data_IF_533549046728
#
_entry.id   IF_533549046728
#
_cell.length_a   1.000
_cell.length_b   1.000
_cell.length_c   1.000
_cell.angle_alpha   90.00
_cell.angle_beta   90.00
_cell.angle_gamma   90.00
#
_symmetry.space_group_name_H-M   'P 1'
#
loop_
_entity.id
_entity.type
_entity.pdbx_description
1 polymer ?
#
# COMPACT_ATOMS: atom_id res chain seq x y z
N UNK A 1 27.08 -18.44 -10.47
CA UNK A 1 27.83 -17.13 -11.90
C UNK A 1 27.24 -15.91 -10.87
N UNK A 2 27.80 -14.67 -11.20
CA UNK A 2 28.30 -13.41 -10.10
C UNK A 2 27.37 -12.39 -11.10
N UNK A 3 25.67 -11.96 -11.10
CA UNK A 3 25.62 -10.48 -11.68
C UNK A 3 25.39 -9.41 -10.69
N UNK A 4 26.61 -8.61 -10.73
CA UNK A 4 26.65 -7.35 -10.27
C UNK A 4 26.30 -6.00 -10.41
N UNK A 5 24.76 -5.80 -10.09
CA UNK A 5 24.32 -4.37 -10.19
C UNK A 5 24.95 -3.06 -9.34
N UNK A 6 24.89 -1.93 -9.86
CA UNK A 6 25.58 -0.78 -9.66
C UNK A 6 24.39 0.21 -10.67
N UNK A 7 23.94 1.09 -9.52
CA UNK A 7 23.28 2.06 -9.92
C UNK A 7 22.88 3.65 -9.14
N UNK A 8 23.49 4.42 -9.91
CA UNK A 8 23.21 5.89 -9.15
C UNK A 8 22.14 6.50 -9.71
N UNK A 9 21.24 7.47 -9.24
CA UNK A 9 20.55 8.52 -9.16
C UNK A 9 20.21 9.89 -8.52
N UNK A 10 20.36 10.61 -9.50
CA UNK A 10 20.05 12.05 -8.90
C UNK A 10 18.61 12.27 -8.90
N UNK A 11 18.14 13.25 -8.25
CA UNK A 11 16.33 13.57 -7.94
C UNK A 11 17.07 14.91 -7.19
N UNK A 12 16.35 15.74 -8.17
CA UNK A 12 15.87 17.10 -8.02
C UNK A 12 14.23 17.85 -7.85
N UNK A 13 13.50 18.07 -6.60
CA UNK A 13 12.59 18.04 -6.71
C UNK A 13 12.56 19.78 -5.48
N UNK A 14 11.03 20.44 -6.34
CA UNK A 14 10.77 21.97 -5.91
C UNK A 14 9.29 21.56 -5.62
N UNK A 15 8.41 22.70 -4.42
CA UNK A 15 7.18 22.79 -4.74
C UNK A 15 6.92 24.07 -3.95
N UNK A 16 5.74 24.47 -4.84
CA UNK A 16 4.73 26.42 -4.36
C UNK A 16 3.85 26.08 -3.95
N UNK A 17 3.54 26.03 -2.54
CA UNK A 17 2.17 25.64 -2.46
C UNK A 17 1.74 27.13 -1.49
N UNK A 18 0.43 27.33 -2.18
CA UNK A 18 0.11 28.45 -1.99
C UNK A 18 -1.97 28.20 -1.03
N UNK A 19 -2.26 29.13 -0.66
CA UNK A 19 -3.95 28.82 0.61
C UNK A 19 -4.11 29.91 0.54
N UNK A 20 -5.67 29.93 -0.55
CA UNK A 20 -6.30 31.44 -0.40
C UNK A 20 -7.02 31.36 0.04
N UNK A 21 -7.97 31.86 1.22
CA UNK A 21 -9.16 32.13 2.05
C UNK A 21 -10.23 33.04 1.73
N UNK A 22 -11.47 32.71 2.04
CA UNK A 22 -12.34 33.09 2.14
C UNK A 22 -13.25 32.87 3.14
N UNK A 23 -14.49 33.84 3.44
CA UNK A 23 -15.37 32.91 4.60
C UNK A 23 -16.26 32.39 4.04
N UNK A 24 -16.70 31.37 4.79
CA UNK A 24 -17.61 29.74 4.17
C UNK A 24 -18.93 31.05 3.55
N UNK A 25 -18.99 31.75 4.04
CA UNK A 25 -20.27 32.98 3.80
C UNK A 25 -20.45 33.43 2.45
N UNK A 26 -18.92 33.31 1.74
CA UNK A 26 -18.38 34.18 0.23
C UNK A 26 -18.79 33.51 -0.61
N UNK A 27 -18.07 33.92 -1.52
CA UNK A 27 -17.07 33.28 -2.76
C UNK A 27 -16.55 32.26 -2.61
N UNK A 28 -16.10 31.32 -3.46
CA UNK A 28 -14.88 30.78 -3.45
C UNK A 28 -13.69 31.42 -3.84
N UNK A 29 -12.55 30.84 -2.58
CA UNK A 29 -11.43 31.84 -2.85
C UNK A 29 -10.69 31.55 -4.16
N UNK A 30 -10.42 33.20 -4.67
CA UNK A 30 -9.40 33.33 -5.84
C UNK A 30 -8.07 33.69 -5.35
N UNK A 31 -6.81 33.77 -6.61
CA UNK A 31 -5.79 34.60 -6.09
C UNK A 31 -5.70 36.03 -5.72
N UNK A 32 -6.56 36.72 -5.84
CA UNK A 32 -6.85 38.29 -4.96
C UNK A 32 -7.27 37.52 -3.36
N UNK A 33 -7.93 36.41 -3.00
CA UNK A 33 -8.30 36.36 -1.59
C UNK A 33 -7.38 36.51 -0.77
N UNK A 34 -7.55 36.95 0.55
CA UNK A 34 -6.13 36.65 1.48
C UNK A 34 -5.71 35.45 1.48
N UNK A 35 -4.58 35.35 1.16
CA UNK A 35 -3.57 34.10 0.86
C UNK A 35 -2.92 33.66 2.76
N UNK A 36 -3.41 33.09 3.53
CA UNK A 36 -2.69 32.65 4.83
C UNK A 36 -1.57 31.42 4.53
N UNK A 37 -0.86 31.13 3.67
CA UNK A 37 0.37 29.70 3.09
C UNK A 37 0.92 30.40 2.08
N UNK A 38 2.06 30.79 2.55
CA UNK A 38 2.97 30.64 0.87
C UNK A 38 4.64 30.12 1.20
N UNK A 39 4.52 28.74 0.66
CA UNK A 39 5.38 27.52 1.49
C UNK A 39 5.98 27.10 -0.38
N UNK A 40 7.89 27.01 -0.12
CA UNK A 40 8.04 26.63 -1.16
C UNK A 40 9.43 25.70 -0.70
N UNK A 41 8.70 24.11 -1.04
CA UNK A 41 9.90 22.91 -0.09
C UNK A 41 11.07 22.97 -1.51
N UNK A 42 12.05 22.19 -1.34
CA UNK A 42 12.96 21.63 -1.73
C UNK A 42 13.76 20.24 -1.68
N UNK A 43 13.81 19.59 -2.61
CA UNK A 43 14.66 18.79 -1.79
C UNK A 43 15.92 17.85 -3.27
N UNK A 44 17.20 17.87 -2.50
CA UNK A 44 17.73 17.41 -3.63
C UNK A 44 18.46 16.04 -3.05
N UNK A 45 18.63 15.02 -4.02
CA UNK A 45 18.68 13.76 -3.32
C UNK A 45 19.62 13.10 -4.43
N UNK A 46 20.92 12.03 -3.73
CA UNK A 46 22.02 11.48 -4.30
C UNK A 46 21.49 10.05 -3.77
N UNK A 47 21.21 9.35 -4.91
CA UNK A 47 21.21 7.58 -4.31
C UNK A 47 22.17 6.61 -4.96
N UNK A 48 22.76 5.73 -4.58
CA UNK A 48 23.38 4.72 -4.89
C UNK A 48 23.33 3.12 -4.40
N UNK A 49 23.52 2.10 -5.28
CA UNK A 49 23.15 0.72 -4.76
C UNK A 49 23.93 -0.15 -5.57
N UNK A 50 24.53 -0.72 -4.68
CA UNK A 50 25.44 -2.32 -4.99
C UNK A 50 24.51 -3.29 -4.90
N UNK A 51 24.42 -4.55 -5.59
CA UNK A 51 24.27 -5.48 -5.41
C UNK A 51 25.04 -6.91 -6.13
N UNK A 52 24.89 -7.79 -5.69
CA UNK A 52 25.04 -9.23 -6.49
C UNK A 52 24.55 -10.47 -6.42
N UNK A 53 24.16 -10.63 -7.64
CA UNK A 53 23.54 -11.85 -7.45
C UNK A 53 24.37 -12.72 -7.78
N UNK A 54 24.47 -14.24 -6.44
CA UNK A 54 25.10 -15.21 -6.81
C UNK A 54 24.38 -16.31 -7.39
N UNK A 55 24.57 -16.84 -7.99
CA UNK A 55 23.98 -18.24 -8.16
C UNK A 55 25.05 -19.41 -7.96
N UNK A 56 24.81 -20.19 -6.48
CA UNK A 56 25.83 -21.71 -6.51
C UNK A 56 24.86 -22.80 -6.49
N UNK A 57 25.02 -23.59 -6.78
CA UNK A 57 23.81 -24.93 -7.38
C UNK A 57 22.86 -24.73 -7.39
N UNK A 58 21.33 -24.64 -6.25
CA UNK A 58 20.61 -24.71 -6.05
C UNK A 58 19.91 -23.09 -5.26
N UNK A 59 21.13 -22.33 -5.18
CA UNK A 59 20.68 -21.40 -4.29
C UNK A 59 20.98 -20.03 -5.16
N UNK A 60 20.13 -19.51 -4.82
CA UNK A 60 20.86 -17.65 -5.50
C UNK A 60 20.64 -16.80 -4.10
N UNK A 61 22.09 -16.02 -3.81
CA UNK A 61 22.01 -15.08 -2.36
C UNK A 61 22.26 -13.62 -3.30
N UNK A 62 21.36 -12.80 -2.40
CA UNK A 62 21.97 -11.73 -3.55
C UNK A 62 21.69 -10.42 -2.39
N UNK A 63 23.29 -10.30 -2.00
CA UNK A 63 23.67 -9.31 -0.80
C UNK A 63 23.76 -7.70 -1.87
N UNK A 64 22.98 -6.61 -0.74
CA UNK A 64 22.88 -5.62 -1.29
C UNK A 64 22.97 -4.32 -0.27
N UNK A 65 23.35 -3.15 -0.95
CA UNK A 65 23.13 -2.16 -0.06
C UNK A 65 22.66 -0.75 -0.73
N UNK A 66 21.89 -0.19 -0.39
CA UNK A 66 21.39 1.42 -0.86
C UNK A 66 21.71 2.36 0.10
N UNK A 67 22.26 3.40 -0.93
CA UNK A 67 22.56 4.34 -0.11
C UNK A 67 22.11 5.86 -0.37
N UNK A 68 21.57 6.98 0.56
CA UNK A 68 20.91 8.02 0.23
C UNK A 68 21.53 8.99 0.84
N UNK A 69 21.71 10.36 0.12
CA UNK A 69 21.82 11.58 0.77
C UNK A 69 20.99 12.23 0.54
N UNK A 70 20.13 13.43 0.99
CA UNK A 70 18.86 14.02 1.21
C UNK A 70 19.17 15.16 1.72
N UNK A 71 18.91 16.26 0.83
CA UNK A 71 18.73 17.32 1.65
C UNK A 71 17.77 18.21 1.20
N UNK A 72 17.35 18.66 2.06
CA UNK A 72 15.78 19.68 2.04
C UNK A 72 15.90 20.56 2.77
N UNK A 73 14.75 21.29 2.54
CA UNK A 73 14.27 22.29 3.44
C UNK A 73 12.53 23.28 2.63
N UNK A 74 12.37 23.99 4.07
CA UNK A 74 11.19 24.22 3.67
C UNK A 74 11.08 25.92 3.75
N UNK A 75 10.87 26.96 2.81
CA UNK A 75 11.02 28.38 3.13
C UNK A 75 9.52 28.61 3.60
N UNK A 76 9.11 29.43 4.31
CA UNK A 76 7.72 30.15 4.07
C UNK A 76 8.17 31.53 4.27
N UNK A 77 7.24 32.22 2.73
CA UNK A 77 7.63 33.34 2.10
C UNK A 77 6.58 34.44 3.23
N UNK A 78 5.53 33.85 4.01
CA UNK A 78 4.74 34.73 4.75
C UNK A 78 5.73 35.68 6.01
N UNK A 79 6.10 34.40 6.55
CA UNK A 79 7.06 34.79 8.06
C UNK A 79 8.40 34.69 7.69
N UNK A 80 9.06 34.70 6.63
CA UNK A 80 10.17 34.80 5.95
C UNK A 80 10.91 33.50 6.87
N UNK A 81 10.16 32.85 7.20
CA UNK A 81 11.38 31.21 8.25
C UNK A 81 11.97 30.33 7.15
N UNK A 82 12.76 29.89 7.42
CA UNK A 82 13.62 28.94 6.36
C UNK A 82 13.71 28.01 6.97
N UNK A 83 13.65 26.43 6.83
CA UNK A 83 13.89 25.01 7.69
C UNK A 83 14.45 24.59 6.78
N UNK A 84 15.82 24.10 7.07
CA UNK A 84 16.24 23.04 6.23
C UNK A 84 17.13 21.94 7.14
N UNK A 85 17.50 20.82 6.13
CA UNK A 85 18.25 20.41 7.21
C UNK A 85 18.27 18.76 5.90
N UNK A 86 19.91 18.16 6.56
CA UNK A 86 20.10 17.20 5.23
C UNK A 86 20.19 15.80 6.12
N UNK A 87 19.96 14.78 5.42
CA UNK A 87 20.48 13.47 6.33
C UNK A 87 20.60 12.57 5.17
N UNK A 88 21.54 11.34 5.76
CA UNK A 88 21.83 10.09 5.29
C UNK A 88 21.31 8.82 5.84
N UNK A 89 21.19 7.73 4.95
CA UNK A 89 20.81 6.55 5.16
C UNK A 89 21.69 4.93 4.28
N UNK A 90 21.76 4.10 5.32
CA UNK A 90 22.11 2.95 4.22
C UNK A 90 21.17 1.67 4.86
N UNK A 91 20.79 1.11 3.57
CA UNK A 91 19.71 0.26 3.65
C UNK A 91 20.65 -0.96 3.21
N UNK A 92 21.06 -1.74 4.10
CA UNK A 92 21.73 -2.98 4.06
C UNK A 92 20.71 -3.89 3.80
N UNK A 93 20.81 -4.98 2.68
CA UNK A 93 19.75 -6.21 1.93
C UNK A 93 20.31 -7.53 1.83
N UNK A 94 19.63 -8.26 2.28
CA UNK A 94 20.12 -9.78 1.74
C UNK A 94 19.08 -10.85 1.31
N UNK A 95 19.03 -11.19 0.62
CA UNK A 95 17.69 -11.75 -0.16
C UNK A 95 18.60 -13.24 -0.40
N UNK A 96 17.69 -14.40 -0.15
CA UNK A 96 17.71 -15.45 -0.41
C UNK A 96 17.10 -16.75 -0.90
N UNK A 97 16.94 -17.11 -2.53
CA UNK A 97 16.64 -18.02 -2.83
C UNK A 97 16.77 -19.64 -2.86
N UNK A 98 16.52 -20.40 -2.70
CA UNK A 98 16.33 -21.95 -2.71
C UNK A 98 15.51 -22.43 -4.10
N UNK A 99 16.13 -22.94 -4.93
CA UNK A 99 15.57 -23.69 -6.19
C UNK A 99 15.13 -25.26 -5.30
N UNK A 100 14.01 -25.62 -5.25
CA UNK A 100 13.87 -27.13 -4.50
C UNK A 100 13.53 -27.73 -5.98
N UNK A 101 12.87 -27.52 -6.18
CA UNK A 101 12.50 -28.35 -8.02
C UNK A 101 12.44 -26.96 -8.91
N UNK A 102 12.57 -27.26 -10.59
CA UNK A 102 11.97 -26.54 -11.35
C UNK A 102 10.76 -25.36 -11.20
N UNK A 103 10.24 -25.94 -10.81
CA UNK A 103 9.03 -25.25 -9.92
C UNK A 103 8.48 -24.69 -9.17
N UNK A 104 9.62 -24.84 -8.03
CA UNK A 104 9.09 -24.62 -6.50
C UNK A 104 10.43 -23.91 -5.95
N UNK A 105 10.26 -22.82 -5.54
CA UNK A 105 11.22 -22.21 -4.78
C UNK A 105 10.96 -21.87 -2.80
N UNK A 106 11.88 -21.74 -2.44
CA UNK A 106 11.59 -21.23 -1.05
C UNK A 106 12.42 -19.89 -1.24
N UNK A 107 12.49 -18.91 -0.72
CA UNK A 107 12.71 -17.31 -0.41
C UNK A 107 12.76 -17.18 1.64
N UNK A 108 14.11 -16.24 1.81
CA UNK A 108 14.21 -15.74 2.73
C UNK A 108 14.66 -14.47 2.51
N UNK A 109 14.32 -13.45 3.15
CA UNK A 109 14.80 -11.94 2.59
C UNK A 109 15.34 -11.09 4.42
N UNK A 110 15.75 -9.86 4.41
CA UNK A 110 15.91 -8.90 4.99
C UNK A 110 16.47 -7.58 4.56
N UNK A 111 15.66 -6.46 4.81
CA UNK A 111 15.74 -5.40 3.97
C UNK A 111 15.69 -4.03 4.83
N UNK A 112 16.94 -3.16 5.11
CA UNK A 112 16.50 -1.69 5.50
C UNK A 112 15.44 -1.00 4.42
N UNK A 113 14.32 -0.38 4.59
CA UNK A 113 13.68 0.83 3.89
C UNK A 113 13.58 2.15 4.91
N UNK A 114 13.50 3.41 4.43
CA UNK A 114 13.33 4.39 4.93
C UNK A 114 11.60 5.48 4.83
N UNK A 115 11.30 6.28 5.23
CA UNK A 115 10.73 7.75 5.31
C UNK A 115 11.08 8.42 5.18
N UNK A 116 11.18 9.31 4.03
CA UNK A 116 11.96 10.81 3.79
C UNK A 116 11.24 11.60 4.61
N UNK A 117 12.08 12.79 5.37
CA UNK A 117 11.27 13.87 5.73
C UNK A 117 10.51 14.66 4.89
N UNK A 118 8.89 14.52 5.30
CA UNK A 118 8.21 15.54 4.10
C UNK A 118 8.37 17.33 4.59
N UNK A 119 8.11 17.78 3.21
CA UNK A 119 8.06 19.34 3.69
C UNK A 119 7.06 19.64 5.01
N UNK A 120 5.81 18.73 4.84
CA UNK A 120 4.62 19.42 6.28
C UNK A 120 5.65 19.18 7.42
N UNK A 121 6.69 18.24 7.83
CA UNK A 121 7.43 17.92 8.82
C UNK A 121 8.51 19.10 9.27
N UNK A 122 8.75 19.63 8.40
CA UNK A 122 10.12 20.16 8.33
C UNK A 122 10.34 21.46 9.77
N UNK A 123 9.00 22.29 9.79
CA UNK A 123 9.34 23.44 10.95
C UNK A 123 9.32 22.50 12.28
N UNK A 124 8.90 21.48 12.81
CA UNK A 124 8.74 20.84 13.98
C UNK A 124 10.32 19.97 13.87
N UNK A 125 10.48 19.56 13.03
CA UNK A 125 11.88 18.97 12.76
C UNK A 125 13.22 19.95 13.10
N UNK A 126 13.34 20.50 12.52
CA UNK A 126 13.93 21.88 12.27
C UNK A 126 14.37 22.47 14.00
N UNK A 127 13.44 22.58 13.97
CA UNK A 127 12.91 23.28 15.76
C UNK A 127 13.56 22.21 16.78
N UNK A 128 13.24 20.87 16.16
CA UNK A 128 13.64 19.76 17.61
C UNK A 128 15.39 19.12 17.32
N UNK A 129 15.92 19.72 16.58
CA UNK A 129 17.02 18.80 15.71
C UNK A 129 17.11 17.22 15.25
N UNK A 130 15.86 17.17 14.89
CA UNK A 130 15.85 15.93 14.35
C UNK A 130 15.19 15.29 12.98
N UNK A 131 16.32 15.92 11.81
CA UNK A 131 16.03 15.76 10.35
C UNK A 131 16.53 14.19 10.49
N UNK A 132 16.46 12.99 10.60
CA UNK A 132 16.74 11.85 10.63
C UNK A 132 14.93 11.12 10.21
N UNK A 133 15.70 10.42 8.93
CA UNK A 133 14.52 9.17 8.50
C UNK A 133 13.73 8.73 9.23
N UNK A 134 12.43 8.19 8.48
CA UNK A 134 11.94 7.06 9.51
C UNK A 134 12.80 5.93 9.39
N UNK A 135 12.55 4.88 9.77
CA UNK A 135 13.55 3.65 9.28
C UNK A 135 12.56 2.25 9.89
N UNK A 136 12.94 1.55 8.59
CA UNK A 136 12.04 0.18 8.54
C UNK A 136 12.91 -0.89 8.58
N UNK A 137 12.80 -2.12 9.29
CA UNK A 137 13.56 -2.88 8.91
C UNK A 137 12.79 -4.32 8.35
N UNK A 138 12.80 -4.67 7.75
CA UNK A 138 11.70 -5.93 7.17
C UNK A 138 12.58 -7.11 7.14
N UNK A 139 11.58 -8.30 7.49
CA UNK A 139 12.06 -9.87 7.42
C UNK A 139 10.97 -10.57 7.01
N UNK A 140 10.99 -11.17 5.88
CA UNK A 140 10.31 -12.49 4.83
C UNK A 140 10.55 -14.01 5.13
N UNK A 141 9.78 -14.60 4.65
CA UNK A 141 10.21 -16.06 4.54
C UNK A 141 8.97 -16.53 3.63
N UNK A 142 9.06 -17.19 2.47
CA UNK A 142 7.94 -17.59 1.93
C UNK A 142 8.78 -18.55 0.66
N UNK A 143 7.15 -19.34 0.15
CA UNK A 143 7.37 -20.00 -0.65
C UNK A 143 6.59 -20.04 -2.16
N UNK A 144 7.17 -20.04 -3.34
CA UNK A 144 5.95 -19.56 -4.89
C UNK A 144 6.61 -20.93 -5.39
N UNK A 145 5.33 -21.80 -5.90
CA UNK A 145 5.32 -22.59 -6.90
C UNK A 145 4.41 -22.64 -7.97
N UNK A 146 4.85 -23.47 -9.34
CA UNK A 146 3.92 -22.95 -10.43
C UNK A 146 4.85 -24.19 -11.28
N UNK A 147 3.86 -24.47 -11.68
CA UNK A 147 4.01 -26.04 -12.26
C UNK A 147 2.93 -25.81 -13.79
N UNK A 148 2.58 -24.77 -13.75
CA UNK A 148 1.58 -24.08 -15.06
C UNK A 148 -0.16 -24.86 -14.67
N UNK A 149 -0.18 -25.67 -14.20
CA UNK A 149 -1.73 -25.91 -14.10
C UNK A 149 -2.57 -25.27 -12.11
N UNK A 150 -1.16 -25.37 -11.16
CA UNK A 150 -1.17 -24.44 -10.16
C UNK A 150 -0.47 -23.96 -9.95
N UNK A 151 -0.47 -22.48 -9.55
CA UNK A 151 0.24 -21.17 -9.11
C UNK A 151 -0.15 -21.07 -7.83
N UNK A 152 0.93 -21.30 -6.89
CA UNK A 152 0.65 -21.29 -5.54
C UNK A 152 1.84 -20.39 -4.96
N UNK A 153 1.79 -19.34 -4.08
CA UNK A 153 2.62 -18.80 -2.66
C UNK A 153 2.16 -18.44 -1.39
N UNK A 154 2.86 -18.49 -0.29
CA UNK A 154 2.26 -18.57 0.75
C UNK A 154 3.90 -17.67 1.83
N UNK A 155 3.58 -16.64 2.04
CA UNK A 155 4.67 -15.55 2.59
C UNK A 155 4.24 -15.10 4.05
N UNK A 156 5.50 -15.16 5.26
CA UNK A 156 5.16 -14.37 6.37
C UNK A 156 6.31 -13.68 6.31
N UNK A 157 5.91 -12.61 6.62
CA UNK A 157 6.46 -11.04 6.70
C UNK A 157 6.43 -10.26 8.50
N UNK A 158 7.54 -9.72 8.57
CA UNK A 158 7.89 -8.28 9.69
C UNK A 158 8.31 -7.56 9.51
N UNK A 159 7.53 -6.85 9.68
CA UNK A 159 8.25 -4.74 9.69
C UNK A 159 8.15 -4.40 11.22
N UNK A 160 9.53 -3.82 11.69
CA UNK A 160 9.51 -3.03 12.38
C UNK A 160 9.49 -1.59 12.00
N UNK A 161 8.96 -0.55 12.03
CA UNK A 161 8.60 1.11 11.51
C UNK A 161 9.04 1.41 12.97
N UNK A 162 10.22 2.06 12.96
CA UNK A 162 10.51 3.05 13.92
C UNK A 162 10.75 4.54 13.59
N UNK A 163 10.53 5.72 14.61
CA UNK A 163 10.76 6.66 14.35
C UNK A 163 9.86 7.51 12.98
N UNK A 164 9.01 6.86 13.35
CA UNK A 164 8.25 7.57 12.56
C UNK A 164 7.61 9.12 12.62
N UNK A 165 7.50 10.04 11.82
CA UNK A 165 7.31 11.35 11.81
C UNK A 165 5.92 11.80 12.54
N UNK A 166 4.87 10.72 12.18
CA UNK A 166 3.79 11.00 12.50
C UNK A 166 3.48 10.23 13.97
N UNK A 167 3.24 10.82 15.07
CA UNK A 167 3.13 10.34 16.53
C UNK A 167 1.56 9.61 16.15
N UNK A 168 1.63 8.04 17.08
CA UNK A 168 0.72 7.31 17.49
C UNK A 168 -0.19 7.45 18.28
N UNK A 169 0.35 8.73 19.08
CA UNK A 169 -0.65 9.20 20.40
C UNK A 169 -1.46 10.24 20.06
N UNK A 170 -2.38 10.24 20.70
CA UNK A 170 -3.99 11.23 20.88
C UNK A 170 -3.25 12.91 20.50
N UNK A 171 -2.41 13.43 21.01
CA UNK A 171 -1.72 14.41 21.11
C UNK A 171 -0.58 14.79 20.94
N UNK A 172 0.03 14.21 19.48
CA UNK A 172 0.75 14.80 18.91
C UNK A 172 1.78 15.93 19.64
N UNK A 173 3.16 15.35 19.91
CA UNK A 173 3.90 16.78 20.48
C UNK A 173 5.17 16.57 19.48
N UNK A 174 5.60 17.27 19.23
CA UNK A 174 7.16 17.98 18.35
C UNK A 174 8.42 16.68 18.52
N UNK A 175 8.43 16.04 19.55
CA UNK A 175 8.86 14.70 20.44
C UNK A 175 8.23 13.28 19.72
N UNK A 176 7.28 13.42 20.01
CA UNK A 176 6.58 11.66 19.91
C UNK A 176 7.19 11.23 18.46
N UNK A 177 7.13 10.02 18.80
CA UNK A 177 7.49 9.44 17.31
C UNK A 177 6.81 8.15 17.14
N UNK A 178 6.38 7.79 16.15
CA UNK A 178 5.27 7.01 15.60
C UNK A 178 6.39 5.19 15.73
N UNK A 179 6.03 4.24 16.38
CA UNK A 179 6.77 2.78 16.04
C UNK A 179 5.69 2.08 15.92
N UNK A 180 5.75 1.50 14.74
CA UNK A 180 4.83 -0.02 14.97
C UNK A 180 4.86 -1.05 14.28
N UNK A 181 4.08 -2.06 14.50
CA UNK A 181 5.33 -3.43 14.46
C UNK A 181 3.86 -3.85 13.67
N UNK A 182 4.53 -4.46 11.92
CA UNK A 182 3.20 -5.16 11.22
C UNK A 182 3.72 -6.78 10.52
N UNK A 183 2.81 -7.41 10.96
CA UNK A 183 3.37 -8.76 10.93
C UNK A 183 2.28 -9.53 10.44
N UNK A 184 2.76 -10.68 9.50
CA UNK A 184 1.51 -10.92 9.21
C UNK A 184 2.08 -12.74 7.98
N UNK A 185 1.11 -13.22 7.38
CA UNK A 185 0.49 -14.00 6.31
C UNK A 185 -0.15 -13.14 4.96
N UNK A 186 0.61 -13.59 3.73
CA UNK A 186 0.42 -13.33 2.58
C UNK A 186 0.10 -14.57 1.74
N UNK A 187 -0.74 -14.88 0.63
CA UNK A 187 -0.72 -16.18 -0.04
C UNK A 187 -1.77 -15.53 -1.17
N UNK A 188 -1.40 -16.66 -2.15
CA UNK A 188 -1.85 -16.40 -3.49
C UNK A 188 -2.20 -18.00 -3.73
N UNK A 189 -3.13 -18.12 -4.63
CA UNK A 189 -3.40 -19.76 -5.04
C UNK A 189 -4.06 -19.58 -6.23
N UNK A 190 -4.04 -19.84 -7.37
CA UNK A 190 -4.61 -20.28 -8.88
C UNK A 190 -4.70 -21.53 -9.15
N UNK A 191 -5.73 -22.35 -9.17
CA UNK A 191 -5.86 -23.59 -9.86
C UNK A 191 -6.55 -24.03 -10.65
N UNK A 192 -5.86 -24.16 -12.15
CA UNK A 192 -6.79 -24.78 -13.36
C UNK A 192 -7.05 -25.95 -12.49
N UNK A 193 -8.61 -26.22 -12.94
CA UNK A 193 -9.02 -27.99 -12.27
C UNK A 193 -9.38 -28.42 -13.91
N UNK A 194 -9.02 -28.09 -15.05
CA UNK A 194 -8.89 -29.12 -16.22
C UNK A 194 -7.97 -30.10 -15.81
N UNK A 195 -6.82 -29.72 -14.96
CA UNK A 195 -5.93 -30.59 -14.46
C UNK A 195 -6.56 -32.20 -13.58
N UNK A 196 -7.76 -31.87 -13.03
CA UNK A 196 -8.19 -32.69 -11.85
C UNK A 196 -9.06 -33.83 -12.39
N UNK A 197 -10.17 -33.44 -13.42
CA UNK A 197 -10.80 -33.81 -14.06
C UNK A 197 -11.72 -33.08 -15.54
N UNK A 198 -11.40 -33.58 -16.69
CA UNK A 198 -11.64 -33.24 -18.22
C UNK A 198 -13.19 -32.48 -18.12
N UNK A 199 -14.28 -32.58 -17.21
CA UNK A 199 -15.25 -32.03 -17.01
C UNK A 199 -15.34 -31.05 -16.60
N UNK A 200 -14.21 -30.67 -15.79
CA UNK A 200 -13.74 -28.88 -15.59
C UNK A 200 -12.95 -28.28 -16.22
N UNK A 201 -12.64 -29.04 -17.58
CA UNK A 201 -12.04 -27.73 -18.64
C UNK A 201 -12.67 -26.58 -18.79
N UNK A 202 -11.48 -25.86 -18.43
CA UNK A 202 -11.97 -24.08 -18.61
C UNK A 202 -12.63 -23.46 -17.01
N UNK A 203 -12.59 -24.30 -16.25
CA UNK A 203 -12.25 -23.85 -14.65
C UNK A 203 -11.22 -23.29 -14.54
N UNK A 204 -11.35 -22.46 -13.86
CA UNK A 204 -9.91 -21.96 -12.53
C UNK A 204 -10.88 -21.03 -11.24
N UNK A 205 -10.25 -21.97 -10.08
CA UNK A 205 -10.28 -21.37 -8.99
C UNK A 205 -8.76 -20.45 -8.39
N UNK A 206 -9.26 -19.09 -7.79
CA UNK A 206 -8.33 -18.70 -7.28
C UNK A 206 -8.65 -18.32 -6.37
N UNK A 207 -7.49 -17.69 -5.19
CA UNK A 207 -7.91 -16.95 -3.91
C UNK A 207 -6.42 -16.27 -3.18
N UNK A 208 -7.11 -15.20 -2.52
CA UNK A 208 -6.10 -14.23 -1.96
C UNK A 208 -6.39 -13.55 -1.02
N UNK A 209 -5.20 -14.04 0.02
CA UNK A 209 -5.40 -13.66 1.40
C UNK A 209 -4.69 -13.10 2.20
N UNK A 210 -3.98 -12.16 2.63
CA UNK A 210 -3.60 -11.55 4.26
C UNK A 210 -4.29 -11.40 5.45
N UNK A 211 -3.24 -11.89 6.02
CA UNK A 211 -3.52 -11.74 7.20
C UNK A 211 -2.36 -10.40 8.02
N UNK A 212 -2.67 -9.51 8.24
CA UNK A 212 -2.01 -8.36 8.55
C UNK A 212 -2.30 -7.84 10.29
N UNK A 213 -1.11 -8.26 11.16
CA UNK A 213 -1.40 -7.63 12.64
C UNK A 213 -0.14 -6.14 12.91
N UNK A 214 -0.99 -5.17 12.10
CA UNK A 214 -0.32 -4.30 12.48
C UNK A 214 -0.42 -3.54 13.83
N UNK A 215 0.35 -3.12 14.90
CA UNK A 215 0.18 -3.03 16.25
C UNK A 215 1.03 -1.62 16.57
N UNK A 216 0.86 -0.72 16.83
CA UNK A 216 1.29 0.12 17.53
C UNK A 216 2.16 -0.27 19.23
N UNK A 217 3.34 0.27 18.62
CA UNK A 217 4.86 -0.13 19.77
C UNK A 217 5.40 1.29 20.00
N UNK A 218 4.79 2.51 20.20
CA UNK A 218 5.20 3.78 20.79
C UNK A 218 4.83 3.24 22.18
N UNK A 219 5.73 4.09 23.07
CA UNK A 219 5.46 4.23 24.13
C UNK A 219 4.17 5.41 24.37
N UNK A 220 3.25 4.99 25.23
CA UNK A 220 2.14 5.91 25.49
C UNK A 220 1.06 5.34 25.88
N UNK A 221 -0.41 5.99 25.78
CA UNK A 221 -1.68 5.66 26.18
C UNK A 221 -1.87 4.56 24.92
N UNK A 222 -1.42 4.73 24.00
CA UNK A 222 -1.96 3.97 22.60
C UNK A 222 -1.03 2.65 22.53
N UNK A 223 -0.16 2.37 23.24
CA UNK A 223 0.85 1.12 23.21
C UNK A 223 0.15 -0.43 23.00
N UNK A 224 0.53 -0.84 22.10
CA UNK A 224 -0.43 -2.07 21.79
C UNK A 224 -2.06 -2.00 21.02
N UNK A 225 -2.05 -0.92 21.04
CA UNK A 225 -3.58 -0.81 19.77
C UNK A 225 -3.29 -0.98 18.23
N UNK A 226 -4.22 -1.69 17.93
CA UNK A 226 -3.81 -1.46 16.59
C UNK A 226 -4.17 -0.23 15.67
N UNK A 227 -2.77 0.00 14.83
CA UNK A 227 -2.63 0.68 13.34
C UNK A 227 -4.19 1.22 12.92
N UNK A 228 -4.67 2.05 13.14
CA UNK A 228 -6.00 2.19 11.69
C UNK A 228 -6.14 2.16 10.15
N UNK A 229 -7.24 1.64 10.06
CA UNK A 229 -7.31 1.53 8.40
C UNK A 229 -6.77 0.45 8.32
N UNK A 230 -6.71 -0.97 9.21
CA UNK A 230 -5.82 -2.31 9.09
C UNK A 230 -6.28 -3.02 9.57
N UNK A 231 -7.36 -3.82 8.12
CA UNK A 231 -7.87 -5.12 8.45
C UNK A 231 -7.10 -6.27 8.60
N UNK A 232 -7.22 -7.14 9.68
CA UNK A 232 -6.59 -8.41 10.26
C UNK A 232 -6.54 -9.34 9.09
N UNK A 233 -7.87 -9.46 8.38
CA UNK A 233 -8.00 -10.51 7.53
C UNK A 233 -8.56 -9.53 6.39
N UNK A 234 -7.77 -9.75 4.96
CA UNK A 234 -8.36 -9.18 4.01
C UNK A 234 -8.53 -10.29 2.49
N UNK A 235 -8.97 -10.36 1.50
CA UNK A 235 -8.58 -11.22 0.22
C UNK A 235 -9.85 -11.71 -0.74
N UNK A 236 -9.37 -12.19 -1.48
CA UNK A 236 -10.65 -12.82 -2.57
C UNK A 236 -10.52 -13.54 -3.16
N UNK A 237 -11.62 -14.11 -3.23
CA UNK A 237 -11.62 -15.57 -3.95
C UNK A 237 -12.73 -15.83 -4.74
N UNK A 238 -12.23 -16.41 -6.09
CA UNK A 238 -13.39 -16.70 -7.52
C UNK A 238 -13.22 -17.79 -7.66
N UNK A 239 -14.25 -18.44 -9.00
CA UNK A 239 -13.87 -19.16 -9.90
C UNK A 239 -14.27 -17.94 -11.29
N UNK A 240 -12.95 -18.74 -12.39
CA UNK A 240 -13.24 -18.18 -13.22
C UNK A 240 -14.02 -19.30 -14.72
N UNK A 241 -14.86 -19.02 -15.63
CA UNK A 241 -14.64 -20.32 -16.89
C UNK A 241 -14.75 -19.50 -17.98
N UNK A 242 -14.09 -20.53 -18.87
CA UNK A 242 -13.69 -19.88 -20.10
C UNK A 242 -13.97 -20.81 -20.93
N UNK A 243 -15.23 -21.05 -21.82
CA UNK A 243 -15.28 -21.51 -23.65
C UNK A 243 -15.21 -20.70 -24.54
N UNK A 244 -14.56 -21.32 -25.19
CA UNK A 244 -14.70 -20.16 -26.59
C UNK A 244 -14.42 -19.07 -26.12
N UNK A 245 -15.28 -18.20 -27.04
CA UNK A 245 -15.51 -16.70 -26.93
C UNK A 245 -15.85 -15.77 -25.85
N UNK A 246 -16.26 -16.95 -24.91
CA UNK A 246 -16.90 -16.74 -23.51
C UNK A 246 -16.02 -16.68 -22.30
N UNK A 247 -15.93 -15.58 -21.39
CA UNK A 247 -15.48 -15.38 -20.18
C UNK A 247 -15.89 -15.02 -18.99
N UNK A 248 -16.35 -15.87 -18.25
CA UNK A 248 -17.20 -16.00 -17.12
C UNK A 248 -16.40 -15.61 -15.28
N UNK A 249 -16.72 -15.02 -14.60
CA UNK A 249 -16.20 -14.58 -13.61
C UNK A 249 -16.95 -14.63 -12.57
N UNK A 250 -17.33 -15.37 -11.28
CA UNK A 250 -17.94 -14.89 -10.19
C UNK A 250 -16.86 -14.78 -9.05
N UNK A 251 -16.89 -14.04 -8.06
CA UNK A 251 -15.38 -13.85 -7.14
C UNK A 251 -16.46 -12.85 -6.17
N UNK A 252 -15.42 -13.16 -4.89
CA UNK A 252 -15.49 -12.03 -3.65
C UNK A 252 -14.34 -11.48 -2.64
N UNK A 253 -14.74 -10.55 -2.91
CA UNK A 253 -13.56 -9.87 -1.69
C UNK A 253 -14.51 -9.49 -0.41
N UNK A 254 -13.29 -9.55 0.63
CA UNK A 254 -13.79 -9.55 1.79
C UNK A 254 -12.65 -8.89 2.84
N UNK A 255 -13.08 -8.04 3.87
CA UNK A 255 -11.92 -7.77 4.85
C UNK A 255 -12.56 -7.70 6.39
N UNK A 256 -12.09 -8.18 7.25
CA UNK A 256 -12.26 -7.71 8.61
C UNK A 256 -12.85 -6.60 9.54
N UNK A 257 -12.88 -6.06 10.33
CA UNK A 257 -13.34 -4.79 10.68
C UNK A 257 -11.93 -3.91 11.40
N UNK A 258 -11.79 -2.49 11.47
CA UNK A 258 -10.85 -1.54 11.68
C UNK A 258 -11.11 -1.02 12.87
N UNK A 259 -10.25 -0.41 13.22
CA UNK A 259 -10.26 1.39 13.65
C UNK A 259 -10.01 2.29 12.66
N UNK A 260 -10.73 3.71 13.84
CA UNK A 260 -10.83 5.04 12.64
C UNK A 260 -9.53 5.47 13.29
N UNK A 261 -9.21 5.17 14.60
CA UNK A 261 -8.13 5.97 14.98
C UNK A 261 -7.56 5.24 16.03
N UNK A 262 -6.31 6.06 16.27
CA UNK A 262 -4.78 5.34 17.36
C UNK A 262 -5.52 4.90 18.75
N UNK A 263 -6.59 5.58 19.12
CA UNK A 263 -6.95 5.19 20.60
C UNK A 263 -7.94 3.77 20.41
N UNK A 264 -8.59 3.44 19.53
CA UNK A 264 -9.41 2.32 18.93
C UNK A 264 -10.69 2.22 19.60
N UNK A 265 -11.13 3.57 19.33
CA UNK A 265 -12.60 4.15 20.00
C UNK A 265 -13.21 3.26 18.95
N UNK A 266 -14.25 2.31 19.86
CA UNK A 266 -15.56 1.56 19.20
C UNK A 266 -16.05 2.35 18.87
N UNK A 267 -16.93 3.23 20.06
CA UNK A 267 -18.14 3.80 19.99
C UNK A 267 -17.98 5.09 18.66
N UNK A 268 -19.40 4.93 17.82
CA UNK A 268 -19.24 5.83 16.67
C UNK A 268 -19.13 7.51 17.50
N UNK A 269 -18.69 8.21 17.14
CA UNK A 269 -18.83 9.69 17.32
C UNK A 269 -19.81 10.26 16.19
N UNK A 270 -20.65 11.71 17.23
CA UNK A 270 -21.66 11.99 16.40
C UNK A 270 -21.23 12.46 15.24
N UNK A 271 -19.70 13.09 14.87
CA UNK A 271 -20.15 13.27 13.11
C UNK A 271 -19.27 12.20 12.47
N UNK A 272 -19.40 10.91 13.06
CA UNK A 272 -19.36 9.46 12.13
C UNK A 272 -17.58 9.11 11.86
N UNK A 273 -16.63 10.68 12.64
CA UNK A 273 -15.35 10.27 12.25
C UNK A 273 -14.46 9.32 12.93
N UNK A 274 -14.94 9.17 14.42
CA UNK A 274 -14.30 7.87 14.74
C UNK A 274 -15.77 6.63 15.43
N UNK A 275 -14.67 5.44 15.62
CA UNK A 275 -15.55 3.98 16.10
C UNK A 275 -15.35 2.63 14.95
N UNK A 276 -15.30 1.81 15.73
CA UNK A 276 -15.21 0.50 14.78
C UNK A 276 -15.78 0.74 13.35
N UNK A 277 -14.86 0.34 12.30
CA UNK A 277 -15.38 -0.27 11.21
C UNK A 277 -16.00 -1.29 10.71
N UNK A 278 -16.67 -1.72 10.71
CA UNK A 278 -17.28 -3.13 10.25
C UNK A 278 -16.39 -3.75 9.42
N UNK A 279 -16.70 -5.04 9.46
CA UNK A 279 -16.08 -5.67 7.94
C UNK A 279 -17.08 -6.32 6.76
N UNK A 280 -16.88 -6.87 6.28
CA UNK A 280 -17.48 -6.74 4.79
C UNK A 280 -17.14 -7.64 3.85
N UNK A 281 -17.91 -8.79 3.20
CA UNK A 281 -17.98 -9.68 2.29
C UNK A 281 -18.56 -9.18 1.10
N UNK A 282 -17.95 -8.63 -0.15
CA UNK A 282 -19.09 -8.44 -0.92
C UNK A 282 -18.65 -9.47 -2.24
N UNK A 283 -19.95 -9.60 -3.23
CA UNK A 283 -20.02 -11.14 -4.56
C UNK A 283 -19.42 -10.16 -5.82
N UNK A 284 -19.29 -10.01 -7.01
CA UNK A 284 -18.91 -9.72 -8.28
C UNK A 284 -19.55 -10.95 -9.29
N UNK A 285 -19.88 -10.28 -10.20
CA UNK A 285 -19.60 -11.22 -11.51
C UNK A 285 -19.59 -10.58 -12.47
N UNK A 286 -18.75 -10.71 -13.46
CA UNK A 286 -18.74 -10.41 -14.94
C UNK A 286 -18.93 -11.67 -16.21
N UNK A 287 -19.58 -11.37 -17.34
CA UNK A 287 -19.12 -12.56 -18.33
C UNK A 287 -19.04 -10.98 -19.33
N UNK A 288 -18.13 -12.15 -20.19
CA UNK A 288 -17.08 -11.68 -21.43
C UNK A 288 -17.79 -11.98 -22.76
N UNK A 289 -17.49 -11.78 -24.16
CA UNK A 289 -17.68 -12.35 -24.85
C UNK A 289 -16.57 -11.18 -26.23
N UNK A 290 -15.84 -12.60 -26.47
CA UNK A 290 -14.91 -12.20 -27.64
C UNK A 290 -15.48 -12.20 -28.80
N UNK A 291 -15.30 -11.68 -29.81
CA UNK A 291 -16.02 -11.76 -31.11
C UNK A 291 -15.10 -11.70 -32.07
N UNK A 292 -13.55 -11.43 -31.87
CA UNK A 292 -12.53 -12.08 -32.49
C UNK A 292 -12.35 -11.21 -33.59
N UNK A 293 -10.72 -11.80 -34.23
CA UNK A 293 -10.55 -10.60 -35.45
C UNK A 293 -11.39 -10.35 -36.56
N UNK A 294 -12.27 -11.40 -36.87
CA UNK A 294 -13.56 -10.42 -37.83
C UNK A 294 -14.13 -8.84 -37.23
N UNK A 295 -14.12 -8.77 -36.13
CA UNK A 295 -14.69 -7.36 -35.27
C UNK A 295 -13.53 -6.96 -34.88
N UNK A 296 -12.68 -6.90 -35.65
CA UNK A 296 -11.13 -6.03 -34.96
C UNK A 296 -11.01 -6.72 -33.49
N UNK A 297 -11.02 -8.07 -33.20
CA UNK A 297 -11.10 -8.22 -31.85
C UNK A 297 -12.15 -7.67 -30.42
N UNK A 298 -13.09 -7.08 -31.12
CA UNK A 298 -13.98 -6.35 -30.23
C UNK A 298 -14.42 -7.39 -29.16
N UNK A 299 -14.13 -6.96 -27.77
CA UNK A 299 -14.56 -7.59 -26.81
C UNK A 299 -15.53 -6.66 -25.81
N UNK A 300 -16.80 -7.10 -25.65
CA UNK A 300 -17.61 -6.73 -24.98
C UNK A 300 -18.15 -7.63 -23.51
N UNK A 301 -17.64 -6.74 -22.34
CA UNK A 301 -18.37 -7.50 -21.03
C UNK A 301 -19.20 -6.76 -20.30
N UNK A 302 -20.22 -7.28 -19.57
CA UNK A 302 -21.16 -6.78 -18.64
C UNK A 302 -20.67 -7.10 -17.53
N UNK A 303 -20.70 -6.54 -16.25
CA UNK A 303 -20.33 -6.75 -15.03
C UNK A 303 -21.49 -6.20 -13.97
N UNK A 304 -21.40 -7.09 -12.79
CA UNK A 304 -22.22 -6.03 -11.55
C UNK A 304 -21.13 -6.54 -10.17
N UNK A 305 -20.99 -5.74 -9.59
CA UNK A 305 -20.40 -5.57 -7.95
C UNK A 305 -21.13 -5.71 -7.32
N UNK A 306 -20.73 -5.73 -6.16
CA UNK A 306 -21.67 -6.19 -4.92
C UNK A 306 -22.89 -6.26 -5.13
N UNK A 307 -23.16 -7.92 -5.83
CA UNK A 307 -24.75 -8.01 -6.56
C UNK A 307 -25.72 -8.40 -5.04
N UNK A 308 -25.11 -8.57 -3.91
CA UNK A 308 -26.02 -8.62 -2.99
C UNK A 308 -26.26 -7.18 -2.09
N UNK A 309 -26.16 -6.11 -3.10
CA UNK A 309 -26.53 -4.40 -2.38
C UNK A 309 -26.00 -4.05 -0.53
N UNK A 310 -24.80 -5.45 -0.73
CA UNK A 310 -24.45 -5.44 0.64
C UNK A 310 -23.90 -3.73 1.09
N UNK A 311 -24.45 -3.45 2.69
CA UNK A 311 -23.96 -1.51 3.09
C UNK A 311 -23.01 -2.20 3.83
N UNK A 312 -22.19 -1.13 3.91
CA UNK A 312 -20.41 -0.80 4.24
C UNK A 312 -20.25 0.26 4.09
N UNK A 313 -19.37 1.13 4.83
CA UNK A 313 -18.91 2.24 4.81
C UNK A 313 -17.50 2.08 5.41
N UNK A 314 -16.22 2.98 4.67
CA UNK A 314 -15.13 3.50 5.70
C UNK A 314 -15.67 5.18 6.31
N UNK A 315 -14.22 5.53 6.85
CA UNK A 315 -14.11 6.76 7.97
C UNK A 315 -13.04 7.32 7.06
N UNK A 316 -13.02 9.06 7.33
CA UNK A 316 -11.94 9.54 7.56
C UNK A 316 -12.22 10.44 8.79
N UNK A 317 -11.23 10.47 9.76
CA UNK A 317 -10.73 10.88 11.08
C UNK A 317 -10.28 12.08 10.68
N UNK A 318 -9.35 12.34 10.61
CA UNK A 318 -8.12 13.81 10.65
C UNK A 318 -8.43 14.47 9.72
N UNK A 319 -9.11 14.70 8.66
CA UNK A 319 -9.74 15.44 7.57
C UNK A 319 -10.69 16.46 7.57
N UNK A 320 -10.62 17.39 6.94
CA UNK A 320 -11.57 18.53 6.95
C UNK A 320 -13.57 17.87 6.60
N UNK A 321 -13.00 16.91 5.61
CA UNK A 321 -13.97 16.00 5.37
C UNK A 321 -14.43 15.28 6.19
N UNK A 322 -13.75 14.39 7.83
CA UNK A 322 -14.25 14.09 7.92
C UNK A 322 -15.54 13.28 8.51
N UNK A 323 -15.67 11.65 8.64
CA UNK A 323 -17.25 11.35 8.93
C UNK A 323 -17.18 10.37 8.03
N UNK A 324 -18.49 9.65 7.62
CA UNK A 324 -18.54 8.14 7.29
C UNK A 324 -19.05 8.25 5.39
N UNK A 325 -18.17 7.31 4.76
CA UNK A 325 -17.68 6.95 3.46
C UNK A 325 -18.76 6.05 3.02
N UNK A 326 -19.98 6.07 2.77
CA UNK A 326 -20.90 4.89 1.95
C UNK A 326 -19.81 3.99 0.72
N UNK A 327 -19.48 2.52 1.37
CA UNK A 327 -19.03 1.91 0.14
C UNK A 327 -19.63 1.85 -1.15
N UNK A 328 -19.01 1.25 -2.26
CA UNK A 328 -19.82 1.47 -3.39
C UNK A 328 -21.10 0.49 -3.07
N UNK A 329 -22.17 1.09 -3.73
CA UNK A 329 -23.62 0.38 -3.42
C UNK A 329 -23.49 -1.07 -4.92
N UNK A 330 -24.17 -1.70 -5.16
CA UNK A 330 -24.47 -2.95 -6.58
C UNK A 330 -24.68 -1.56 -7.68
N UNK A 331 -23.53 -1.91 -8.27
CA UNK A 331 -22.54 -0.80 -9.36
C UNK A 331 -22.73 -2.06 -10.53
N UNK A 332 -23.56 -1.91 -11.91
CA UNK A 332 -23.46 -2.33 -12.98
C UNK A 332 -22.78 -1.43 -13.94
N UNK A 333 -21.51 -2.59 -14.89
CA UNK A 333 -20.49 -1.71 -16.00
C UNK A 333 -20.89 -2.31 -16.85
N UNK A 334 -20.52 -1.54 -18.22
CA UNK A 334 -20.43 -2.14 -19.47
C UNK A 334 -18.52 -1.85 -20.09
N UNK A 335 -17.65 -2.81 -20.40
CA UNK A 335 -16.53 -3.02 -20.97
C UNK A 335 -16.50 -2.76 -22.47
N UNK A 336 -16.35 -2.46 -22.67
CA UNK A 336 -15.68 -2.47 -24.84
C UNK A 336 -14.72 -1.99 -24.75
N UNK A 337 -13.76 -3.12 -25.60
CA UNK A 337 -12.60 -3.06 -26.34
C UNK A 337 -12.10 -3.06 -27.39
N UNK A 338 -11.34 -2.57 -28.36
CA UNK A 338 -11.27 -3.28 -30.15
C UNK A 338 -9.44 -3.22 -29.92
N UNK A 339 -9.04 -3.88 -30.84
CA UNK A 339 -7.46 -4.02 -30.80
C UNK A 339 -7.76 -4.06 -32.76
N UNK A 340 -6.98 -2.94 -33.82
CA UNK A 340 -6.79 -2.72 -34.69
C UNK A 340 -5.25 -3.06 -35.48
#
# INVERSE_FOLDING_TARGET
WHEVGVGYRYVNEAGHELRYREPVTGNLPTTASRNDRDTRGATEAHAFYIDDRIDIGKWTITPGVRYEMIDTAQNNNLTNARYQGDYSTALPALNVLYHLTDTWNLYANTEGSFGSVQYSQMPNRVTGDEVKPEKARTWELGTRYDNGNLRAEIGAFLINFDNQYDSNQTNDTVIARGETRHQGIETSVNYALEGLNPILAGYDVYATYAFVDATIREDGPNKGNRVPFSSKHKGTMGVSYTEGPWKLNFDSSFQSDQFADNANTAAESADGSTGKIPGYMLFSTRANYDFGPQLSDLNVAVGMKNIFNRQYYTRSFDDNNRGKYVGEPRTVYVQTSVAF
#
